data_IF_183327675188
#
_entry.id   IF_183327675188
#
_cell.length_a   1.000
_cell.length_b   1.000
_cell.length_c   1.000
_cell.angle_alpha   90.00
_cell.angle_beta   90.00
_cell.angle_gamma   90.00
#
_symmetry.space_group_name_H-M   'P 1'
#
loop_
_entity.id
_entity.type
_entity.pdbx_description
1 polymer ?
#
# COMPACT_ATOMS: atom_id res chain seq x y z
N UNK A 1 -25.21 12.90 -42.33
CA UNK A 1 -25.82 12.04 -41.15
C UNK A 1 -25.11 11.00 -40.20
N UNK A 2 -25.00 9.64 -41.53
CA UNK A 2 -24.46 8.28 -40.68
C UNK A 2 -23.22 8.38 -40.57
N UNK A 3 -22.19 9.53 -41.40
CA UNK A 3 -20.70 9.18 -41.00
C UNK A 3 -20.34 9.92 -39.96
N UNK A 4 -21.03 11.11 -39.74
CA UNK A 4 -20.62 11.83 -38.22
C UNK A 4 -20.64 10.85 -36.67
N UNK A 5 -21.64 9.94 -36.98
CA UNK A 5 -22.35 9.46 -35.92
C UNK A 5 -21.38 8.39 -35.63
N UNK A 6 -20.57 7.83 -36.49
CA UNK A 6 -19.35 6.77 -36.25
C UNK A 6 -18.29 7.38 -36.01
N UNK A 7 -17.85 8.83 -35.98
CA UNK A 7 -16.36 9.26 -35.86
C UNK A 7 -16.43 10.05 -33.86
N UNK A 8 -17.75 9.83 -33.95
CA UNK A 8 -18.23 10.74 -32.18
C UNK A 8 -17.95 9.28 -31.26
N UNK A 9 -18.00 8.09 -32.20
CA UNK A 9 -18.36 7.04 -31.08
C UNK A 9 -16.79 6.13 -31.03
N UNK A 10 -15.69 6.86 -31.90
CA UNK A 10 -14.72 6.10 -31.48
C UNK A 10 -13.41 7.10 -30.80
N UNK A 11 -14.10 8.05 -30.35
CA UNK A 11 -13.28 9.73 -29.58
C UNK A 11 -13.52 8.62 -27.87
N UNK A 12 -15.20 8.15 -27.47
CA UNK A 12 -15.44 7.74 -26.06
C UNK A 12 -14.71 6.46 -25.86
N UNK A 13 -13.70 6.00 -26.26
CA UNK A 13 -13.40 4.31 -26.03
C UNK A 13 -11.59 4.65 -25.41
N UNK A 14 -11.47 6.07 -25.94
CA UNK A 14 -9.78 6.24 -25.10
C UNK A 14 -9.84 6.54 -23.45
N UNK A 15 -10.99 6.99 -22.95
CA UNK A 15 -11.04 7.28 -21.65
C UNK A 15 -10.98 6.73 -20.85
N UNK A 16 -11.55 5.37 -20.80
CA UNK A 16 -11.54 4.22 -20.32
C UNK A 16 -10.35 3.09 -19.68
N UNK A 17 -9.40 3.38 -20.64
CA UNK A 17 -7.67 2.66 -20.71
C UNK A 17 -6.98 3.64 -19.22
N UNK A 18 -6.97 4.72 -19.44
CA UNK A 18 -5.94 5.41 -18.29
C UNK A 18 -6.52 5.42 -16.95
N UNK A 19 -7.78 5.01 -16.62
CA UNK A 19 -8.12 4.61 -15.04
C UNK A 19 -7.61 3.27 -14.75
N UNK A 20 -7.83 2.38 -15.57
CA UNK A 20 -7.71 1.11 -15.57
C UNK A 20 -5.68 0.88 -15.36
N UNK A 21 -5.40 1.80 -16.07
CA UNK A 21 -3.99 1.73 -15.79
C UNK A 21 -3.27 2.62 -14.59
N UNK A 22 -4.16 3.37 -14.33
CA UNK A 22 -4.09 4.38 -12.80
C UNK A 22 -4.01 3.06 -11.49
N UNK A 23 -5.57 1.89 -11.88
CA UNK A 23 -5.69 1.63 -10.48
C UNK A 23 -4.54 0.12 -10.33
N UNK A 24 -4.24 -0.05 -11.57
CA UNK A 24 -2.88 -1.35 -12.14
C UNK A 24 -1.63 -0.64 -11.07
N UNK A 25 -1.60 0.51 -11.37
CA UNK A 25 -0.04 0.89 -10.81
C UNK A 25 -0.41 1.08 -9.15
N UNK A 26 -1.40 1.48 -8.41
CA UNK A 26 -2.01 1.82 -7.02
C UNK A 26 -2.13 0.67 -6.50
N UNK A 27 -2.61 -0.67 -7.38
CA UNK A 27 -2.47 -1.92 -6.95
C UNK A 27 -1.38 -2.43 -6.48
N UNK A 28 -0.05 -2.32 -7.58
CA UNK A 28 1.15 -3.12 -7.72
C UNK A 28 2.08 -1.91 -6.20
N UNK A 29 1.46 -0.90 -6.19
CA UNK A 29 2.41 0.08 -4.89
C UNK A 29 2.41 -0.77 -3.66
N UNK A 30 1.09 -0.53 -3.42
CA UNK A 30 0.91 -1.24 -2.39
C UNK A 30 1.24 -2.70 -1.96
N UNK A 31 0.87 -3.77 -3.15
CA UNK A 31 1.58 -4.85 -3.12
C UNK A 31 3.37 -5.04 -2.61
N UNK A 32 3.79 -4.00 -3.52
CA UNK A 32 5.33 -4.23 -2.81
C UNK A 32 5.49 -3.34 -1.48
N UNK A 33 4.83 -2.34 -1.02
CA UNK A 33 5.02 -1.81 0.53
C UNK A 33 4.72 -3.45 1.47
N UNK A 34 3.69 -3.99 0.85
CA UNK A 34 3.33 -5.19 1.69
C UNK A 34 3.96 -6.20 2.08
N UNK A 35 4.69 -6.44 0.52
CA UNK A 35 6.12 -7.52 0.14
C UNK A 35 7.20 -7.32 0.95
N UNK A 36 7.69 -5.78 0.96
CA UNK A 36 8.61 -5.42 1.78
C UNK A 36 8.36 -5.23 3.39
N UNK A 37 7.19 -5.19 3.99
CA UNK A 37 6.52 -5.56 5.42
C UNK A 37 6.87 -7.03 5.62
N UNK A 38 6.30 -7.99 4.70
CA UNK A 38 6.35 -9.33 4.91
C UNK A 38 8.24 -9.88 5.11
N UNK A 39 8.67 -9.36 3.81
CA UNK A 39 10.61 -9.70 3.97
C UNK A 39 11.33 -8.79 4.96
N UNK A 40 10.52 -8.11 5.78
CA UNK A 40 11.54 -7.97 6.77
C UNK A 40 11.22 -9.13 8.24
N UNK A 41 9.76 -9.21 8.50
CA UNK A 41 8.88 -9.97 9.30
C UNK A 41 9.87 -11.42 9.06
N UNK A 42 9.63 -11.81 7.70
CA UNK A 42 10.56 -13.07 7.32
C UNK A 42 12.01 -13.64 7.78
N UNK A 43 13.00 -12.19 7.54
CA UNK A 43 14.25 -12.44 8.01
C UNK A 43 13.95 -11.99 9.33
N UNK A 44 13.55 -11.71 10.27
CA UNK A 44 13.21 -11.65 11.55
C UNK A 44 13.10 -13.56 11.67
N UNK A 45 11.74 -13.84 11.43
CA UNK A 45 11.76 -15.13 11.58
C UNK A 45 12.75 -15.93 11.42
N UNK A 46 13.24 -15.86 10.09
CA UNK A 46 14.41 -17.25 9.96
C UNK A 46 15.61 -16.97 10.98
N UNK A 47 15.57 -15.70 11.41
CA UNK A 47 16.81 -15.78 12.24
C UNK A 47 16.59 -16.17 13.41
N UNK A 48 15.56 -15.81 13.98
CA UNK A 48 15.04 -16.87 15.32
C UNK A 48 14.57 -18.11 15.29
N UNK A 49 13.67 -18.36 14.20
CA UNK A 49 13.54 -20.02 14.09
C UNK A 49 14.59 -21.26 13.92
N UNK A 50 15.52 -20.74 12.98
CA UNK A 50 17.03 -21.40 12.65
C UNK A 50 18.10 -21.44 13.60
N UNK A 51 17.65 -20.40 14.72
CA UNK A 51 19.01 -20.11 15.41
C UNK A 51 20.07 -19.26 14.71
N UNK A 52 20.06 -18.54 13.99
CA UNK A 52 20.77 -17.92 12.80
C UNK A 52 21.64 -17.30 13.98
N UNK A 53 23.48 -16.96 13.75
CA UNK A 53 24.21 -16.24 14.19
C UNK A 53 23.91 -14.85 13.43
N UNK A 54 22.56 -14.22 13.52
CA UNK A 54 22.87 -13.26 13.02
C UNK A 54 21.64 -12.08 13.61
N UNK A 55 21.66 -12.44 14.71
CA UNK A 55 21.00 -11.47 15.57
C UNK A 55 21.08 -10.32 16.04
N UNK A 56 21.88 -9.96 15.50
CA UNK A 56 22.28 -8.49 15.16
C UNK A 56 21.75 -7.36 14.39
N UNK A 57 20.93 -8.50 13.08
CA UNK A 57 20.54 -7.58 11.86
C UNK A 57 19.48 -7.72 12.27
N UNK A 58 18.59 -8.01 13.52
CA UNK A 58 16.94 -7.86 13.95
C UNK A 58 16.80 -6.58 13.93
N UNK A 59 17.67 -5.79 14.45
CA UNK A 59 17.31 -4.43 14.78
C UNK A 59 17.27 -3.72 13.48
N UNK A 60 18.29 -4.04 12.34
CA UNK A 60 17.89 -3.45 10.86
C UNK A 60 16.94 -3.77 9.83
N UNK A 61 15.73 -4.87 10.94
CA UNK A 61 14.78 -5.81 9.91
C UNK A 61 14.18 -4.84 10.62
N UNK A 62 14.29 -4.77 11.93
CA UNK A 62 13.20 -4.08 12.47
C UNK A 62 12.81 -2.38 12.28
N UNK A 63 13.82 -1.64 12.15
CA UNK A 63 13.58 -0.26 11.58
C UNK A 63 13.16 -0.73 9.88
N UNK A 64 13.45 -1.14 9.19
CA UNK A 64 12.78 -1.66 7.84
C UNK A 64 11.71 -1.88 7.94
N UNK A 65 10.78 -2.17 8.50
CA UNK A 65 9.50 -2.50 9.06
C UNK A 65 9.11 -1.19 9.43
N UNK A 66 9.67 -0.40 10.50
CA UNK A 66 8.84 0.92 10.95
C UNK A 66 9.00 1.58 10.01
N UNK A 67 9.80 1.77 8.66
CA UNK A 67 9.97 2.30 7.48
C UNK A 67 8.82 2.17 6.49
N UNK A 68 9.15 0.96 6.69
CA UNK A 68 7.64 0.74 5.47
C UNK A 68 6.19 0.66 5.65
N UNK A 69 6.19 0.55 7.15
CA UNK A 69 4.73 0.49 7.85
C UNK A 69 4.13 1.87 7.66
N UNK A 70 5.34 3.21 7.44
CA UNK A 70 4.71 4.23 7.33
C UNK A 70 3.79 4.72 6.22
N UNK A 71 4.56 4.00 5.46
CA UNK A 71 4.06 4.07 4.12
C UNK A 71 2.35 3.35 3.92
N UNK A 72 1.54 2.61 4.72
CA UNK A 72 0.67 1.54 4.37
C UNK A 72 -0.33 2.81 4.13
N UNK A 73 -0.79 3.42 5.23
CA UNK A 73 -2.09 4.77 4.76
C UNK A 73 -2.06 5.03 3.46
N UNK A 74 -0.72 5.47 2.94
CA UNK A 74 -0.56 6.45 1.70
C UNK A 74 -0.90 5.02 0.62
N UNK A 75 -0.56 3.95 0.40
CA UNK A 75 -0.83 2.94 -0.07
C UNK A 75 -1.96 2.49 -0.44
N UNK A 76 -3.01 2.73 0.47
CA UNK A 76 -4.15 2.05 0.47
C UNK A 76 -5.68 3.15 0.06
N UNK A 77 -4.86 4.99 -0.19
CA UNK A 77 -5.59 6.12 -0.55
C UNK A 77 -6.59 5.85 -1.38
N UNK A 78 -6.14 4.77 -2.40
CA UNK A 78 -6.98 4.45 -4.01
C UNK A 78 -7.48 3.73 -3.50
N UNK A 79 -9.39 3.62 -3.58
CA UNK A 79 -10.02 2.69 -3.46
C UNK A 79 -10.50 1.59 -4.69
N UNK A 80 -9.15 1.11 -4.83
CA UNK A 80 -9.11 0.03 -6.16
C UNK A 80 -9.20 -1.13 -5.24
N UNK A 81 -10.42 -2.22 -5.54
CA UNK A 81 -10.84 -3.51 -5.50
C UNK A 81 -10.94 -4.56 -6.01
N UNK A 82 -10.78 -4.14 -7.53
CA UNK A 82 -11.27 -4.68 -8.50
C UNK A 82 -9.70 -5.37 -9.47
N UNK A 83 -9.82 -6.39 -9.98
CA UNK A 83 -8.66 -6.65 -11.10
C UNK A 83 -7.80 -7.62 -9.79
N UNK A 84 -6.23 -7.40 -9.99
CA UNK A 84 -5.40 -8.48 -9.30
C UNK A 84 -5.25 -8.39 -8.37
N UNK A 85 -5.81 -8.23 -6.83
CA UNK A 85 -6.14 -7.72 -6.00
C UNK A 85 -6.69 -8.49 -5.24
N UNK A 86 -6.02 -8.56 -3.44
CA UNK A 86 -6.56 -9.41 -2.20
C UNK A 86 -7.15 -8.35 -1.50
N UNK A 87 -7.07 -7.25 -1.97
CA UNK A 87 -7.79 -6.02 -1.02
C UNK A 87 -9.18 -5.70 -0.64
N UNK A 88 -9.86 -6.01 -0.01
CA UNK A 88 -10.89 -6.56 0.31
C UNK A 88 -11.97 -4.42 0.54
N UNK A 89 -12.97 -4.74 -0.40
CA UNK A 89 -13.82 -3.42 -0.29
C UNK A 89 -14.12 -2.98 1.07
N UNK A 90 -14.16 -3.76 2.30
CA UNK A 90 -14.17 -3.56 3.70
C UNK A 90 -13.16 -2.46 4.03
N UNK A 91 -12.22 -2.17 3.53
CA UNK A 91 -10.93 -1.46 4.32
C UNK A 91 -11.56 -0.32 3.57
N UNK A 92 -12.08 0.36 2.81
CA UNK A 92 -13.04 1.79 2.04
C UNK A 92 -13.91 2.00 2.83
N UNK A 93 -15.29 0.72 3.25
CA UNK A 93 -16.09 0.95 4.10
C UNK A 93 -15.82 1.39 5.75
N UNK A 94 -14.68 1.04 5.86
CA UNK A 94 -14.15 0.95 7.71
C UNK A 94 -12.71 1.56 7.27
N UNK A 95 -12.58 2.90 6.74
CA UNK A 95 -11.15 3.16 6.70
C UNK A 95 -10.46 3.63 8.19
N UNK A 96 -11.47 4.03 9.44
CA UNK A 96 -10.82 4.20 10.57
C UNK A 96 -10.72 2.76 10.95
N UNK A 97 -11.50 1.80 10.85
CA UNK A 97 -10.69 0.57 11.52
C UNK A 97 -10.08 0.26 10.93
N UNK A 98 -9.56 -0.04 9.73
CA UNK A 98 -8.78 -0.34 8.60
C UNK A 98 -7.42 0.37 9.23
N UNK A 99 -7.18 1.99 10.03
CA UNK A 99 -5.87 2.24 10.50
C UNK A 99 -5.77 2.40 11.53
N UNK A 100 -6.96 1.95 12.70
CA UNK A 100 -6.55 1.50 13.59
C UNK A 100 -6.21 0.31 13.75
N UNK A 101 -6.45 -0.89 12.76
CA UNK A 101 -5.88 -2.39 12.59
C UNK A 101 -4.21 -2.22 12.16
N UNK A 102 -3.89 -1.21 11.20
CA UNK A 102 -2.68 -0.98 10.41
C UNK A 102 -1.52 -0.15 12.04
N UNK A 103 -2.37 0.07 12.85
CA UNK A 103 -1.41 0.93 13.81
C UNK A 103 0.20 0.25 14.50
N UNK A 104 -0.54 -0.83 14.41
CA UNK A 104 0.49 -2.16 15.26
C UNK A 104 2.35 -2.12 14.45
N UNK A 105 1.83 -1.84 13.04
CA UNK A 105 2.75 -2.14 11.83
C UNK A 105 3.31 -0.54 11.84
N UNK A 106 2.65 0.64 11.61
CA UNK A 106 2.71 1.87 11.84
C UNK A 106 2.95 2.81 12.83
N UNK A 107 4.08 2.18 13.77
CA UNK A 107 4.52 2.72 14.94
C UNK A 107 4.92 4.45 14.18
N UNK A 108 3.68 5.13 14.50
CA UNK A 108 3.65 6.34 14.24
C UNK A 108 3.94 6.99 15.28
N UNK A 109 5.26 7.92 15.31
CA UNK A 109 5.58 8.85 16.41
C UNK A 109 4.32 9.42 17.38
N UNK A 110 3.86 8.84 18.54
CA UNK A 110 2.75 9.38 19.24
C UNK A 110 2.91 10.86 19.55
N UNK A 111 4.41 11.78 19.11
CA UNK A 111 4.83 12.78 19.40
C UNK A 111 4.05 13.79 18.36
N UNK A 112 2.57 14.83 18.66
CA UNK A 112 2.35 15.69 18.34
C UNK A 112 3.91 16.57 17.47
N UNK A 113 4.06 17.05 16.47
CA UNK A 113 5.18 18.09 16.18
C UNK A 113 5.01 19.26 17.05
N UNK A 114 5.81 19.20 17.94
CA UNK A 114 6.15 20.36 18.99
C UNK A 114 7.27 21.24 18.16
N UNK A 115 6.42 21.95 17.10
CA UNK A 115 7.46 22.41 16.08
C UNK A 115 7.01 23.32 15.50
N UNK A 116 5.89 23.44 14.20
CA UNK A 116 5.08 24.13 13.58
C UNK A 116 4.66 25.57 14.23
N UNK A 117 5.32 26.40 15.29
CA UNK A 117 5.11 27.78 14.89
C UNK A 117 6.41 28.63 14.75
N UNK A 118 6.64 28.61 13.36
CA UNK A 118 6.79 29.82 13.14
C UNK A 118 6.03 29.97 11.07
#
# INVERSE_FOLDING_TARGET
MRVIVLILATIATMAGTSLAQEDVAHVKYRQKVMKSIGAGMGAISDILKNGLPLTDNIGVHAQSLELAGSLIESAFKAPVSAGHTEALPAIWMDWAGYLEATRGITMLPQNPRSGDAL
#
